data_IF_218909205509
#
_entry.id   IF_218909205509
#
_cell.length_a   1.000
_cell.length_b   1.000
_cell.length_c   1.000
_cell.angle_alpha   90.00
_cell.angle_beta   90.00
_cell.angle_gamma   90.00
#
_symmetry.space_group_name_H-M   'P 1'
#
loop_
_entity.id
_entity.type
_entity.pdbx_description
1 polymer ?
#
# COMPACT_ATOMS: atom_id res chain seq x y z
N UNK A 1 -10.31 13.96 5.34
CA UNK A 1 -11.59 14.30 4.41
C UNK A 1 -11.30 14.33 2.61
N UNK A 2 -11.40 12.54 2.12
CA UNK A 2 -11.38 12.63 1.19
C UNK A 2 -12.18 13.79 -0.27
N UNK A 3 -11.63 14.60 -0.23
CA UNK A 3 -12.66 15.59 -0.95
C UNK A 3 -12.14 15.85 -2.64
N UNK A 4 -13.36 15.92 -3.76
CA UNK A 4 -12.44 16.24 -4.82
C UNK A 4 -12.14 17.60 -4.63
N UNK A 5 -10.93 18.20 -4.99
CA UNK A 5 -10.23 19.58 -5.31
C UNK A 5 -10.19 19.47 -6.44
N UNK A 6 -10.46 20.69 -7.09
CA UNK A 6 -9.79 21.50 -7.76
C UNK A 6 -8.32 21.81 -8.14
N UNK A 7 -7.11 20.54 -8.88
CA UNK A 7 -6.18 21.29 -8.71
C UNK A 7 -5.53 22.11 -10.33
N UNK A 8 -4.88 22.47 -10.23
CA UNK A 8 -4.28 23.36 -11.56
C UNK A 8 -3.10 22.58 -12.29
N UNK A 9 -3.32 22.06 -13.31
CA UNK A 9 -2.56 21.64 -14.00
C UNK A 9 -1.56 22.31 -15.48
N UNK A 10 -0.84 22.37 -15.71
CA UNK A 10 -0.23 22.86 -16.90
C UNK A 10 -0.54 21.89 -17.92
N UNK A 11 -1.43 22.24 -19.35
CA UNK A 11 -1.71 21.15 -20.41
C UNK A 11 -1.20 21.12 -21.45
N UNK A 12 -0.06 22.76 -21.70
CA UNK A 12 0.65 23.02 -22.99
C UNK A 12 1.74 23.45 -22.43
N UNK A 13 2.82 23.21 -23.34
CA UNK A 13 4.15 23.52 -22.47
C UNK A 13 4.66 24.45 -23.86
N UNK A 14 5.75 25.22 -23.62
CA UNK A 14 6.60 25.94 -24.53
C UNK A 14 7.63 25.98 -24.18
N UNK A 15 8.75 25.81 -25.18
CA UNK A 15 9.90 26.18 -25.10
C UNK A 15 10.58 27.63 -24.64
N UNK A 16 11.36 28.02 -23.74
CA UNK A 16 12.15 28.99 -23.78
C UNK A 16 13.09 29.41 -24.92
N UNK A 17 13.47 30.54 -25.24
CA UNK A 17 14.93 30.78 -26.17
C UNK A 17 16.12 29.87 -24.84
N UNK A 18 15.97 30.32 -23.82
CA UNK A 18 17.32 29.23 -23.21
C UNK A 18 16.94 28.38 -23.26
N UNK A 19 16.51 27.33 -23.18
CA UNK A 19 16.03 25.78 -23.52
C UNK A 19 15.34 25.42 -22.45
N UNK A 20 14.77 26.12 -21.69
CA UNK A 20 13.83 25.49 -20.85
C UNK A 20 12.19 25.34 -20.98
N UNK A 21 11.33 24.41 -20.48
CA UNK A 21 10.12 24.78 -20.88
C UNK A 21 9.21 25.03 -20.02
N UNK A 22 8.33 25.87 -20.04
CA UNK A 22 7.57 26.92 -19.79
C UNK A 22 6.03 26.29 -19.64
N UNK A 23 5.34 26.27 -18.82
CA UNK A 23 3.68 26.16 -19.11
C UNK A 23 3.29 27.42 -19.37
N UNK A 24 2.92 27.27 -20.79
CA UNK A 24 1.96 28.18 -21.55
C UNK A 24 0.62 27.85 -21.54
N UNK A 25 -0.53 27.07 -20.90
CA UNK A 25 -1.68 27.06 -20.62
C UNK A 25 -1.72 26.42 -19.28
N UNK A 26 -2.81 26.38 -18.55
CA UNK A 26 -3.48 26.39 -17.44
C UNK A 26 -5.06 25.62 -17.55
N UNK A 27 -5.12 24.35 -16.69
CA UNK A 27 -6.31 24.62 -16.86
C UNK A 27 -6.60 23.65 -15.54
N UNK A 28 -7.97 23.68 -14.98
CA UNK A 28 -8.80 23.52 -13.63
C UNK A 28 -8.82 21.96 -13.89
N UNK A 29 -8.59 20.68 -13.38
CA UNK A 29 -8.63 19.50 -12.85
C UNK A 29 -9.24 19.23 -11.95
N UNK A 30 -10.23 18.41 -11.96
CA UNK A 30 -10.81 17.71 -10.70
C UNK A 30 -9.67 16.73 -10.18
N UNK A 31 -9.35 16.40 -8.98
CA UNK A 31 -8.10 15.87 -8.40
C UNK A 31 -8.77 15.30 -6.89
N UNK A 32 -8.64 14.05 -6.77
CA UNK A 32 -8.90 13.64 -5.54
C UNK A 32 -7.54 13.98 -4.70
N UNK A 33 -7.34 14.59 -3.87
CA UNK A 33 -6.50 14.44 -2.98
C UNK A 33 -6.38 13.34 -1.74
N UNK A 34 -5.52 12.79 -2.24
CA UNK A 34 -4.70 11.38 -1.63
C UNK A 34 -4.28 12.05 -0.07
N UNK A 35 -4.37 11.51 1.43
CA UNK A 35 -3.68 12.14 2.46
C UNK A 35 -2.44 11.41 2.66
N UNK A 36 -1.45 11.85 3.02
CA UNK A 36 0.00 11.51 3.22
C UNK A 36 -0.07 10.03 3.95
N UNK A 37 -0.56 9.97 4.95
CA UNK A 37 -0.97 8.51 5.57
C UNK A 37 -1.61 7.67 4.71
N UNK A 38 -2.13 7.67 3.46
CA UNK A 38 -3.00 7.35 2.24
C UNK A 38 -1.43 6.53 1.22
N UNK A 39 -0.41 7.24 1.19
CA UNK A 39 0.37 7.55 0.04
C UNK A 39 0.88 5.75 0.27
N UNK A 40 1.07 4.98 0.61
CA UNK A 40 1.59 3.52 0.75
C UNK A 40 0.58 2.62 0.35
N UNK A 41 -0.96 2.93 0.46
CA UNK A 41 -2.24 1.85 0.03
C UNK A 41 -1.86 2.44 -2.26
N UNK A 42 -2.21 3.67 -2.03
CA UNK A 42 -2.47 4.03 -3.40
C UNK A 42 -0.92 3.59 -4.20
N UNK A 43 0.39 3.28 -3.66
CA UNK A 43 1.57 2.81 -4.59
C UNK A 43 1.39 1.46 -4.44
N UNK A 44 0.97 0.74 -3.32
CA UNK A 44 0.50 -0.82 -3.49
C UNK A 44 -0.47 -0.93 -5.36
N UNK A 45 -1.30 -0.24 -4.99
CA UNK A 45 -2.53 -0.38 -6.14
C UNK A 45 -1.86 0.08 -7.25
N UNK A 46 -1.39 1.31 -7.43
CA UNK A 46 -0.63 1.60 -8.76
C UNK A 46 0.25 0.93 -9.51
N UNK A 47 1.88 0.56 -8.29
CA UNK A 47 2.53 -0.12 -8.60
C UNK A 47 2.32 -1.88 -8.73
N UNK A 48 1.36 -2.58 -7.76
CA UNK A 48 1.16 -3.62 -7.64
C UNK A 48 1.81 -3.79 -6.08
N UNK A 49 1.56 -4.90 -5.67
CA UNK A 49 2.52 -5.33 -4.50
C UNK A 49 1.51 -5.64 -3.19
N UNK A 50 2.24 -5.94 -1.62
CA UNK A 50 1.51 -6.20 -1.06
C UNK A 50 1.85 -5.16 0.80
N UNK A 51 0.96 -4.77 1.59
CA UNK A 51 1.72 -4.34 2.71
C UNK A 51 2.31 -5.08 3.47
N UNK A 52 3.82 -4.39 3.80
CA UNK A 52 4.38 -5.14 4.45
C UNK A 52 4.17 -5.38 5.80
N UNK A 53 3.10 -4.75 6.50
CA UNK A 53 2.33 -4.65 7.42
C UNK A 53 1.12 -5.66 7.80
N UNK A 54 0.56 -6.22 6.87
CA UNK A 54 -0.34 -6.93 6.69
C UNK A 54 -0.32 -7.94 6.27
N UNK A 55 1.04 -8.35 5.57
CA UNK A 55 1.82 -9.41 5.23
C UNK A 55 2.26 -10.30 6.45
N UNK A 56 3.03 -8.90 7.60
CA UNK A 56 3.43 -9.21 8.71
C UNK A 56 2.57 -9.98 9.73
N UNK A 57 1.95 -9.55 10.08
CA UNK A 57 0.54 -9.65 10.45
C UNK A 57 -0.22 -11.14 10.25
N UNK A 58 -0.23 -11.54 9.15
CA UNK A 58 -0.65 -12.37 8.46
C UNK A 58 0.19 -13.84 8.60
N UNK A 59 1.21 -13.50 8.02
CA UNK A 59 2.48 -14.49 8.46
C UNK A 59 2.88 -14.76 10.02
N UNK A 60 2.93 -13.79 11.02
CA UNK A 60 2.66 -14.35 12.31
C UNK A 60 1.53 -14.94 12.89
N UNK A 61 0.21 -14.75 11.98
CA UNK A 61 -1.06 -15.59 12.75
C UNK A 61 -0.81 -16.68 12.11
N UNK A 62 -0.06 -17.50 11.08
CA UNK A 62 -0.11 -18.50 10.21
C UNK A 62 1.01 -19.62 10.95
N UNK A 63 2.27 -18.54 10.70
CA UNK A 63 2.82 -19.31 12.01
C UNK A 63 2.74 -19.93 13.25
N UNK A 64 1.82 -18.86 13.74
CA UNK A 64 1.41 -19.15 15.20
C UNK A 64 0.60 -20.39 15.29
N UNK A 65 -0.66 -20.27 14.18
CA UNK A 65 -1.60 -21.58 14.45
C UNK A 65 -0.92 -22.94 14.35
N UNK A 66 0.41 -22.77 13.35
CA UNK A 66 1.15 -23.81 12.79
C UNK A 66 1.72 -24.21 14.52
N UNK A 67 2.34 -23.46 14.65
CA UNK A 67 3.15 -23.76 15.81
C UNK A 67 2.32 -24.56 17.28
N UNK A 68 0.99 -23.50 17.43
CA UNK A 68 0.59 -23.98 18.41
C UNK A 68 -0.24 -25.07 17.83
N UNK A 69 -1.03 -25.81 17.16
CA UNK A 69 -1.11 -26.91 16.32
C UNK A 69 0.04 -28.14 16.85
N UNK A 70 1.04 -27.93 16.05
CA UNK A 70 2.23 -28.84 16.75
C UNK A 70 2.36 -29.10 18.31
N UNK A 71 2.27 -28.39 18.49
CA UNK A 71 3.07 -28.15 20.43
C UNK A 71 1.19 -28.84 20.81
N UNK A 72 0.12 -29.29 20.88
CA UNK A 72 -0.93 -29.22 21.03
C UNK A 72 -0.65 -30.98 20.50
N UNK A 73 -0.31 -31.01 19.15
CA UNK A 73 -0.65 -32.49 18.65
C UNK A 73 0.65 -33.48 19.33
N UNK A 74 1.90 -32.86 19.27
CA UNK A 74 3.17 -33.38 20.04
C UNK A 74 2.37 -34.10 21.77
N UNK A 75 1.87 -32.88 22.31
CA UNK A 75 1.40 -33.06 23.73
C UNK A 75 0.44 -34.43 23.66
N UNK A 76 -0.43 -34.57 22.80
CA UNK A 76 -1.76 -35.32 22.78
C UNK A 76 -0.42 -36.28 22.27
N UNK A 77 0.61 -36.40 21.39
CA UNK A 77 1.28 -38.05 20.93
C UNK A 77 2.08 -38.75 22.18
N UNK A 78 2.44 -37.61 23.11
CA UNK A 78 3.33 -38.11 24.50
C UNK A 78 1.96 -38.70 25.14
N UNK A 79 0.70 -38.12 25.39
CA UNK A 79 -0.35 -39.06 26.62
C UNK A 79 -0.72 -40.24 26.12
N UNK A 80 -0.84 -40.01 24.52
CA UNK A 80 -1.14 -41.32 23.84
C UNK A 80 -0.38 -42.51 24.24
N UNK A 81 1.19 -42.08 24.54
CA UNK A 81 2.33 -42.97 24.69
C UNK A 81 2.49 -43.62 26.26
N UNK A 82 2.15 -42.43 27.12
CA UNK A 82 1.97 -42.40 28.57
C UNK A 82 0.70 -43.75 28.93
N UNK A 83 -0.22 -44.07 28.21
CA UNK A 83 -1.51 -44.90 28.53
C UNK A 83 -1.28 -46.34 27.80
#
# INVERSE_FOLDING_TARGET
MSGVVAVQVCTAWTSTPEGFMACRELAWQQAYLIPPEAAGYVDILVNGGFSPEAFGIGAAGVLGSFVTGLLIGWVASLLRKAK
#
